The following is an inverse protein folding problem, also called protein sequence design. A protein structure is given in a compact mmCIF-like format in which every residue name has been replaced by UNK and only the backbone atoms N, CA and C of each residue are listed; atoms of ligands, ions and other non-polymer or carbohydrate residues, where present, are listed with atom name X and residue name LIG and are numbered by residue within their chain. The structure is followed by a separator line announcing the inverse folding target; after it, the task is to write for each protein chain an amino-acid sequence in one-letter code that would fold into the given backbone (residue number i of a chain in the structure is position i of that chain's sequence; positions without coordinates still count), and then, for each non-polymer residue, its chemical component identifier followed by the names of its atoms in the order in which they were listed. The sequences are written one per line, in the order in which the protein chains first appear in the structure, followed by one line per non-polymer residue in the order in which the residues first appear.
data_IF_860090029360
#
_entry.id   IF_860090029360
#
_cell.length_a   1.000
_cell.length_b   1.000
_cell.length_c   1.000
_cell.angle_alpha   90.00
_cell.angle_beta   90.00
_cell.angle_gamma   90.00
#
_symmetry.space_group_name_H-M   'P 1'
#
loop_
_entity.id
_entity.type
_entity.pdbx_description
1 polymer ?
#
# COMPACT_ATOMS: atom_id res chain seq x y z
N UNK A 1 18.65 -22.83 -30.99
CA UNK A 1 18.61 -23.28 -29.55
C UNK A 1 19.10 -22.41 -28.56
N UNK A 2 19.14 -21.20 -27.77
CA UNK A 2 19.81 -20.62 -26.28
C UNK A 2 19.84 -21.51 -25.96
N UNK A 3 20.31 -22.11 -25.18
CA UNK A 3 20.16 -23.40 -24.06
C UNK A 3 19.70 -22.41 -23.28
N UNK A 4 18.30 -22.54 -22.42
CA UNK A 4 17.95 -21.69 -21.39
C UNK A 4 18.75 -21.22 -20.16
N UNK A 5 20.16 -22.18 -19.81
CA UNK A 5 20.75 -22.15 -18.80
C UNK A 5 21.84 -20.80 -19.09
N UNK A 6 21.93 -20.39 -20.33
CA UNK A 6 23.12 -19.58 -21.24
C UNK A 6 21.92 -18.15 -20.68
N UNK A 7 20.81 -18.00 -20.98
CA UNK A 7 19.86 -16.56 -20.67
C UNK A 7 19.98 -16.30 -19.47
N UNK A 8 19.93 -17.64 -17.91
CA UNK A 8 19.77 -17.38 -17.11
C UNK A 8 20.74 -16.92 -16.14
N UNK A 9 22.74 -17.44 -16.79
CA UNK A 9 23.71 -17.04 -16.48
C UNK A 9 23.83 -15.55 -17.30
N UNK A 10 23.31 -15.02 -18.06
CA UNK A 10 23.23 -13.79 -18.39
C UNK A 10 22.68 -12.79 -17.81
N UNK A 11 21.39 -13.28 -17.63
CA UNK A 11 20.55 -12.44 -16.55
C UNK A 11 21.31 -11.84 -15.59
N UNK A 12 21.54 -12.86 -14.91
CA UNK A 12 22.02 -12.86 -13.13
C UNK A 12 23.50 -12.16 -13.19
N UNK A 13 24.15 -12.42 -14.42
CA UNK A 13 25.82 -11.36 -14.76
C UNK A 13 25.47 -9.98 -15.03
N UNK A 14 24.39 -9.75 -15.43
CA UNK A 14 23.94 -8.28 -15.33
C UNK A 14 23.24 -7.48 -14.21
N UNK A 15 22.09 -8.73 -14.09
CA UNK A 15 22.09 -8.14 -12.92
C UNK A 15 22.80 -7.81 -11.59
N UNK A 16 23.94 -8.29 -11.45
CA UNK A 16 25.31 -8.37 -11.04
C UNK A 16 25.49 -6.84 -11.03
N UNK A 17 26.00 -6.92 -12.39
CA UNK A 17 26.67 -5.52 -12.73
C UNK A 17 25.67 -4.36 -12.71
N UNK A 18 24.65 -4.46 -12.45
CA UNK A 18 23.33 -3.57 -12.65
C UNK A 18 23.16 -2.86 -11.10
N UNK A 19 24.16 -3.85 -9.77
CA UNK A 19 23.91 -3.72 -8.52
C UNK A 19 22.46 -3.89 -8.25
N UNK A 20 21.76 -4.82 -8.43
CA UNK A 20 20.29 -4.71 -8.38
C UNK A 20 20.33 -5.07 -6.99
N UNK A 21 21.11 -5.87 -5.90
CA UNK A 21 21.29 -5.54 -4.29
C UNK A 21 20.94 -4.50 -3.96
N UNK A 22 21.89 -3.46 -3.97
CA UNK A 22 22.05 -2.12 -3.71
C UNK A 22 20.53 -1.47 -4.51
N UNK A 23 20.09 -1.49 -5.76
CA UNK A 23 19.09 -0.93 -5.78
C UNK A 23 17.32 -1.50 -4.92
N UNK A 24 17.67 -2.78 -4.26
CA UNK A 24 16.88 -3.46 -3.90
C UNK A 24 16.83 -2.90 -2.18
N UNK A 25 18.03 -2.65 -1.76
CA UNK A 25 18.64 -2.39 -0.49
C UNK A 25 18.01 -0.85 -0.40
N UNK A 26 18.07 0.05 -1.61
CA UNK A 26 17.48 1.24 -1.50
C UNK A 26 15.77 1.52 -1.60
N UNK A 27 15.35 0.80 -2.14
CA UNK A 27 13.88 0.53 -2.86
C UNK A 27 12.89 0.18 -1.24
N UNK A 28 13.74 -0.83 -0.55
CA UNK A 28 13.17 -1.43 0.55
C UNK A 28 13.35 -0.42 1.61
N UNK A 29 14.16 0.04 1.94
CA UNK A 29 14.62 1.20 2.79
C UNK A 29 13.28 2.51 2.88
N UNK A 30 13.44 2.57 1.19
CA UNK A 30 12.15 3.46 1.27
C UNK A 30 10.84 3.41 1.45
N UNK A 31 10.85 2.41 0.81
CA UNK A 31 9.55 1.30 1.88
C UNK A 31 9.12 1.35 2.84
N UNK A 32 9.90 0.41 3.71
CA UNK A 32 10.21 0.67 5.51
C UNK A 32 10.25 1.84 6.01
N UNK A 33 10.95 3.31 5.18
CA UNK A 33 10.71 4.31 5.67
C UNK A 33 8.94 4.94 6.01
N UNK A 34 8.18 4.54 4.67
CA UNK A 34 7.33 5.15 4.22
C UNK A 34 6.08 4.53 5.10
N UNK A 35 6.22 3.09 5.63
CA UNK A 35 4.87 2.09 6.47
C UNK A 35 4.45 3.06 7.54
N UNK A 36 5.29 3.67 8.64
CA UNK A 36 4.69 4.23 10.06
C UNK A 36 3.79 5.66 9.68
N UNK A 37 4.63 6.47 8.59
CA UNK A 37 4.03 7.80 7.99
C UNK A 37 2.84 7.35 7.25
N UNK A 38 2.77 6.28 6.34
CA UNK A 38 1.31 5.53 5.62
C UNK A 38 0.43 5.39 6.74
N UNK A 39 0.76 4.29 7.85
CA UNK A 39 -0.13 3.90 8.31
C UNK A 39 -0.81 5.47 9.29
N UNK A 40 0.13 6.37 10.08
CA UNK A 40 -0.18 7.76 10.60
C UNK A 40 -1.24 8.46 9.85
N UNK A 41 -0.94 8.39 8.56
CA UNK A 41 -1.65 9.35 7.56
C UNK A 41 -3.08 8.90 7.22
N UNK A 42 -3.28 7.42 7.34
CA UNK A 42 -4.31 6.71 7.26
C UNK A 42 -5.46 7.10 8.44
N UNK A 43 -4.46 6.68 9.39
CA UNK A 43 -5.07 6.72 10.70
C UNK A 43 -5.79 8.01 11.47
N UNK A 44 -5.32 9.06 10.98
CA UNK A 44 -5.32 10.40 10.94
C UNK A 44 -6.69 10.27 10.10
N UNK A 45 -6.40 10.80 9.07
CA UNK A 45 -7.28 10.91 7.85
C UNK A 45 -8.74 10.31 8.51
N UNK A 46 -8.96 8.49 8.75
CA UNK A 46 -9.91 8.32 9.35
C UNK A 46 -10.61 9.04 10.84
N UNK A 47 -9.70 9.45 11.44
CA UNK A 47 -9.72 10.19 12.80
C UNK A 47 -10.48 11.74 12.50
N UNK A 48 -10.38 12.14 11.18
CA UNK A 48 -10.83 13.32 10.62
C UNK A 48 -11.99 13.11 10.12
N UNK A 49 -12.89 12.25 9.46
CA UNK A 49 -14.14 11.60 9.60
C UNK A 49 -14.78 10.48 10.87
N UNK A 50 -14.14 10.94 11.57
CA UNK A 50 -14.52 10.45 13.18
C UNK A 50 -16.43 10.19 13.45
N UNK A 51 -16.88 12.13 13.44
CA UNK A 51 -17.93 12.24 13.22
C UNK A 51 -19.00 11.58 12.41
N UNK A 52 -18.73 11.30 10.98
CA UNK A 52 -19.53 10.37 9.91
C UNK A 52 -19.83 8.80 10.11
N UNK A 53 -18.34 8.63 10.83
CA UNK A 53 -18.19 7.08 11.06
C UNK A 53 -18.96 6.73 12.03
N UNK A 54 -19.15 7.30 13.20
CA UNK A 54 -19.62 6.88 14.79
C UNK A 54 -18.58 6.27 15.78
N UNK A 55 -19.04 7.02 16.78
CA UNK A 55 -17.98 6.60 17.85
C UNK A 55 -17.99 5.10 18.02
N UNK A 56 -19.05 3.74 17.61
CA UNK A 56 -18.94 2.89 18.24
C UNK A 56 -17.83 1.83 17.42
N UNK A 57 -18.27 2.44 15.84
CA UNK A 57 -17.30 2.08 14.35
C UNK A 57 -16.05 2.22 14.85
N UNK A 58 -15.57 3.53 15.48
CA UNK A 58 -14.42 3.80 15.65
C UNK A 58 -13.49 3.52 16.96
N UNK A 59 -14.59 2.94 18.16
CA UNK A 59 -14.21 2.05 19.12
C UNK A 59 -14.35 0.46 18.59
N UNK A 60 -14.92 0.08 17.46
CA UNK A 60 -14.36 -1.11 17.32
C UNK A 60 -13.02 -1.33 16.18
N UNK A 61 -13.22 -0.33 15.55
CA UNK A 61 -11.70 -0.11 14.64
C UNK A 61 -10.58 -0.16 15.50
N UNK A 62 -10.37 0.83 16.60
CA UNK A 62 -9.58 1.00 17.57
C UNK A 62 -9.11 -0.62 18.36
N UNK A 63 -10.40 -1.37 19.02
CA UNK A 63 -10.45 -2.26 19.46
C UNK A 63 -9.47 -4.02 18.62
N UNK A 64 -9.92 -4.07 17.11
CA UNK A 64 -9.87 -4.57 16.35
C UNK A 64 -7.66 -4.38 16.20
N UNK A 65 -7.64 -2.74 16.21
CA UNK A 65 -5.84 -2.44 15.80
C UNK A 65 -5.33 -2.99 17.19
N UNK A 66 -5.76 -2.23 18.29
CA UNK A 66 -4.86 -3.16 19.91
C UNK A 66 -4.92 -4.56 19.47
N UNK A 67 -5.94 -5.35 19.29
CA UNK A 67 -6.28 -6.83 19.28
C UNK A 67 -5.11 -7.54 18.11
N UNK A 68 -5.09 -6.72 17.15
CA UNK A 68 -4.32 -7.57 16.05
C UNK A 68 -2.05 -7.05 16.23
N UNK A 69 -2.37 -5.76 16.93
CA UNK A 69 -0.93 -5.42 18.08
C UNK A 69 -0.80 -6.31 18.59
N UNK A 70 -1.32 -6.64 19.59
CA UNK A 70 -0.96 -7.54 21.01
C UNK A 70 -0.71 -9.07 20.43
N UNK A 71 -0.55 -8.82 18.86
CA UNK A 71 -0.09 -10.94 18.73
C UNK A 71 1.72 -10.75 18.17
N UNK A 72 1.82 -9.45 17.60
CA UNK A 72 3.26 -8.71 17.28
C UNK A 72 4.19 -8.11 18.23
N UNK A 73 3.42 -7.52 19.36
CA UNK A 73 4.29 -6.65 20.10
C UNK A 73 3.89 -7.04 21.37
N UNK A 74 4.92 -6.82 22.50
CA UNK A 74 4.38 -7.38 23.67
C UNK A 74 3.23 -6.26 24.44
N UNK A 75 2.48 -7.04 25.22
CA UNK A 75 1.03 -6.12 25.86
C UNK A 75 1.59 -5.15 26.49
N UNK A 76 2.22 -5.52 27.38
CA UNK A 76 2.22 -3.93 27.61
C UNK A 76 2.83 -2.84 27.45
N UNK A 77 3.50 -2.83 26.44
CA UNK A 77 3.49 -2.02 25.75
C UNK A 77 2.65 -1.38 24.90
N UNK A 78 1.44 -2.10 23.85
CA UNK A 78 0.40 -1.98 23.55
C UNK A 78 -0.37 -0.98 24.11
N UNK A 79 -0.88 -1.48 25.27
CA UNK A 79 -1.92 -0.77 26.56
C UNK A 79 -0.83 0.57 26.99
N UNK A 80 0.52 0.67 27.13
CA UNK A 80 1.04 1.60 27.80
C UNK A 80 1.27 3.15 26.92
N UNK A 81 1.34 2.95 25.49
CA UNK A 81 2.16 3.87 24.50
C UNK A 81 1.43 3.60 23.36
N UNK A 82 0.57 2.43 22.64
CA UNK A 82 0.75 2.59 21.15
C UNK A 82 -0.90 2.83 21.25
N UNK A 83 -1.74 1.87 22.46
CA UNK A 83 -3.55 2.25 22.49
C UNK A 83 -3.96 3.61 22.75
N UNK A 84 -2.71 4.51 24.01
CA UNK A 84 -3.44 5.91 23.83
C UNK A 84 -2.89 7.01 22.78
N UNK A 85 -1.84 6.04 22.14
CA UNK A 85 -1.32 7.28 20.89
C UNK A 85 -2.32 7.09 19.71
N UNK A 86 -2.79 5.63 19.24
CA UNK A 86 -3.93 5.30 18.51
C UNK A 86 -5.00 6.49 18.87
N UNK A 87 -5.78 6.18 19.96
CA UNK A 87 -6.75 7.11 20.95
C UNK A 87 -6.82 8.40 20.81
N UNK A 88 -5.63 9.20 20.77
CA UNK A 88 -5.24 10.44 20.72
C UNK A 88 -5.72 11.11 19.05
N UNK A 89 -5.00 10.09 17.90
CA UNK A 89 -4.99 10.11 16.63
C UNK A 89 -6.50 10.19 16.11
N UNK A 90 -7.42 9.55 16.48
CA UNK A 90 -8.15 9.20 16.10
C UNK A 90 -9.72 9.57 16.42
N UNK A 91 -9.79 10.15 18.12
CA UNK A 91 -10.87 10.78 18.50
C UNK A 91 -10.20 12.40 18.81
N UNK A 92 -8.53 12.54 18.55
CA UNK A 92 -8.15 14.28 18.85
C UNK A 92 -8.13 15.03 17.79
N UNK A 93 -8.71 14.69 16.74
CA UNK A 93 -8.70 15.66 15.39
C UNK A 93 -7.37 15.84 15.09
N UNK A 94 -6.34 15.58 15.03
CA UNK A 94 -4.84 16.50 15.19
C UNK A 94 -4.69 16.21 13.60
N UNK A 95 -4.65 17.06 12.71
CA UNK A 95 -5.04 17.88 11.67
C UNK A 95 -3.34 18.18 11.41
N UNK A 96 -2.78 18.61 11.83
CA UNK A 96 -1.53 18.63 12.13
C UNK A 96 -0.68 17.34 11.79
N UNK A 97 -0.54 16.22 12.48
CA UNK A 97 -0.14 14.82 12.98
C UNK A 97 -0.85 14.37 11.13
N UNK A 98 -2.15 14.16 10.90
CA UNK A 98 -2.27 13.41 9.27
C UNK A 98 -1.43 14.16 8.28
N UNK A 99 -1.76 15.61 8.41
CA UNK A 99 -0.96 16.24 7.24
C UNK A 99 0.57 16.44 7.19
N UNK A 100 1.63 16.10 8.30
CA UNK A 100 2.84 15.70 8.02
C UNK A 100 3.10 14.49 8.10
N UNK A 101 2.48 13.47 8.52
CA UNK A 101 2.03 12.08 8.16
C UNK A 101 2.10 11.85 6.73
N UNK A 102 1.02 12.68 6.29
CA UNK A 102 0.54 12.77 4.80
C UNK A 102 1.77 12.95 4.15
N UNK A 103 2.67 14.06 3.77
CA UNK A 103 3.62 14.75 3.17
C UNK A 103 4.78 13.49 3.05
N UNK A 104 5.35 13.38 4.35
CA UNK A 104 6.25 12.17 4.89
C UNK A 104 5.90 10.76 3.83
N UNK A 105 4.46 10.85 4.28
CA UNK A 105 4.47 9.55 3.52
C UNK A 105 4.49 9.34 1.63
N UNK A 106 3.94 10.67 1.49
CA UNK A 106 3.90 10.92 -0.06
C UNK A 106 5.28 10.88 -0.46
N UNK A 107 6.05 11.66 0.36
CA UNK A 107 8.05 11.53 -0.25
C UNK A 107 8.40 10.27 -0.24
N UNK A 108 8.49 10.10 0.67
CA UNK A 108 8.76 8.57 1.51
C UNK A 108 8.44 7.39 0.09
N UNK A 109 7.08 7.53 -0.13
CA UNK A 109 6.51 6.59 -1.12
C UNK A 109 6.86 6.55 -2.29
N UNK A 110 6.86 8.07 -2.77
CA UNK A 110 7.05 8.42 -4.13
C UNK A 110 9.21 8.44 -4.56
N UNK A 111 9.24 8.32 -3.65
CA UNK A 111 11.09 7.95 -3.67
C UNK A 111 11.23 6.18 -4.41
N UNK A 112 10.38 5.64 -2.87
CA UNK A 112 10.36 3.91 -3.22
C UNK A 112 10.09 3.29 -4.81
N UNK A 113 8.48 4.37 -5.51
CA UNK A 113 8.38 4.18 -6.47
C UNK A 113 9.68 4.70 -7.44
N UNK A 114 10.50 5.86 -7.23
CA UNK A 114 11.37 6.13 -8.02
C UNK A 114 12.74 4.94 -8.48
N UNK A 115 12.72 4.63 -6.80
CA UNK A 115 13.75 3.63 -7.38
C UNK A 115 12.99 2.58 -7.94
N UNK A 116 12.02 2.17 -7.76
CA UNK A 116 11.53 0.65 -8.47
C UNK A 116 11.07 1.37 -10.44
N UNK A 117 11.29 2.49 -10.46
CA UNK A 117 11.29 2.85 -11.92
C UNK A 117 12.84 2.95 -12.19
N UNK A 118 13.55 3.59 -11.67
CA UNK A 118 14.91 3.60 -11.77
C UNK A 118 15.48 2.19 -12.04
N UNK A 119 15.19 1.44 -11.33
CA UNK A 119 15.84 -0.05 -11.63
C UNK A 119 15.14 -1.24 -12.52
N UNK A 120 13.48 -0.54 -13.21
CA UNK A 120 13.03 -1.62 -14.63
C UNK A 120 13.99 -0.59 -15.46
N UNK A 121 14.18 0.97 -15.56
CA UNK A 121 14.59 1.60 -16.83
C UNK A 121 16.31 1.10 -16.98
N UNK A 122 16.94 0.78 -15.70
CA UNK A 122 18.42 0.05 -15.77
C UNK A 122 18.24 -1.31 -16.54
N UNK A 123 17.22 -1.61 -15.87
CA UNK A 123 17.38 -3.29 -16.71
C UNK A 123 16.88 -3.04 -18.18
N UNK A 124 15.90 -2.32 -18.56
CA UNK A 124 16.00 -2.41 -19.90
C UNK A 124 16.77 -1.36 -20.57
N UNK A 125 18.20 -0.70 -20.21
CA UNK A 125 19.23 -0.33 -20.69
C UNK A 125 18.59 1.19 -20.84
N UNK A 126 17.81 1.68 -20.98
CA UNK A 126 16.84 2.81 -21.06
C UNK A 126 17.53 4.20 -20.04
N UNK A 127 18.38 4.22 -19.16
CA UNK A 127 18.61 5.10 -18.05
C UNK A 127 19.23 6.58 -18.51
N UNK A 128 19.39 6.46 -19.99
CA UNK A 128 19.93 7.86 -20.56
C UNK A 128 18.79 8.41 -21.19
N UNK A 129 17.22 8.54 -20.72
CA UNK A 129 16.50 9.01 -22.09
C UNK A 129 15.54 9.74 -21.18
N UNK A 130 15.77 9.94 -19.87
CA UNK A 130 14.96 11.61 -18.81
C UNK A 130 15.69 11.78 -18.01
N UNK A 131 15.14 13.58 -17.59
CA UNK A 131 15.64 13.87 -16.91
C UNK A 131 15.17 14.20 -15.83
N UNK A 132 15.92 14.80 -14.32
CA UNK A 132 15.90 14.22 -13.12
C UNK A 132 14.22 14.12 -12.64
N UNK A 133 14.11 15.58 -13.28
CA UNK A 133 12.91 16.11 -12.90
C UNK A 133 11.30 15.40 -13.21
N UNK A 134 11.75 14.90 -14.37
CA UNK A 134 10.66 14.10 -14.87
C UNK A 134 10.49 12.73 -14.58
N UNK A 135 11.25 11.88 -14.07
CA UNK A 135 11.52 10.56 -13.79
C UNK A 135 11.17 10.99 -12.57
N UNK A 136 10.77 12.17 -11.31
CA UNK A 136 10.32 12.00 -10.04
C UNK A 136 8.84 12.65 -10.38
N UNK A 137 8.50 12.92 -11.37
CA UNK A 137 7.45 13.46 -11.49
C UNK A 137 6.59 12.17 -11.69
N UNK A 138 7.16 11.42 -12.72
CA UNK A 138 6.71 10.17 -13.23
C UNK A 138 6.38 8.85 -12.11
N UNK A 139 7.35 8.98 -11.33
CA UNK A 139 7.41 8.22 -9.52
C UNK A 139 6.18 8.73 -9.25
N UNK A 140 6.16 10.37 -8.74
CA UNK A 140 4.84 10.58 -7.92
C UNK A 140 3.30 9.94 -9.02
N UNK A 141 3.18 10.39 -9.76
CA UNK A 141 2.03 10.27 -10.59
C UNK A 141 1.99 8.45 -10.25
N UNK A 142 2.82 7.67 -10.52
CA UNK A 142 2.49 5.81 -10.38
C UNK A 142 1.91 5.59 -8.46
N UNK A 143 2.95 6.69 -8.05
CA UNK A 143 2.44 6.19 -6.68
C UNK A 143 1.40 6.63 -5.92
N UNK A 144 0.81 8.00 -6.66
CA UNK A 144 -0.55 8.38 -6.55
C UNK A 144 -1.21 7.23 -6.73
N UNK A 145 -1.49 7.06 -7.95
CA UNK A 145 -2.35 6.06 -8.51
C UNK A 145 -2.40 4.32 -8.10
N UNK A 146 -0.94 4.42 -7.36
CA UNK A 146 -0.78 2.96 -6.35
C UNK A 146 -1.70 3.22 -5.25
N UNK A 147 -1.73 4.43 -4.99
CA UNK A 147 -2.34 4.64 -3.24
C UNK A 147 -3.56 4.76 -3.78
N UNK A 148 -4.24 5.58 -4.35
CA UNK A 148 -5.93 5.56 -5.01
C UNK A 148 -6.16 3.92 -5.10
N UNK A 149 -5.48 3.27 -5.94
CA UNK A 149 -5.89 1.82 -6.20
C UNK A 149 -5.85 0.93 -5.09
N UNK A 150 -5.12 1.13 -4.22
CA UNK A 150 -4.97 0.55 -2.59
C UNK A 150 -6.46 0.68 -1.89
N UNK A 151 -6.58 1.94 -2.04
CA UNK A 151 -7.60 2.47 -1.38
C UNK A 151 -8.57 1.50 -1.71
N UNK A 152 -8.84 1.24 -2.98
CA UNK A 152 -9.73 0.40 -2.88
C UNK A 152 -9.95 -1.16 -2.68
N UNK A 153 -8.63 -1.68 -3.43
CA UNK A 153 -8.10 -3.01 -3.57
C UNK A 153 -7.50 -3.27 -2.28
N UNK A 154 -7.19 -2.85 -1.06
CA UNK A 154 -7.07 -3.37 0.29
C UNK A 154 -8.12 -4.08 1.08
N UNK A 155 -9.45 -2.64 0.98
CA UNK A 155 -10.74 -3.50 1.60
C UNK A 155 -11.68 -4.47 0.82
N UNK A 156 -11.37 -4.71 -0.27
CA UNK A 156 -11.43 -6.27 -1.31
C UNK A 156 -10.39 -6.86 -0.51
N UNK A 157 -9.73 -7.13 -0.85
CA UNK A 157 -8.55 -8.16 -0.40
C UNK A 157 -8.88 -9.07 0.99
N UNK A 158 -9.27 -7.57 2.03
CA UNK A 158 -9.34 -8.16 3.58
C UNK A 158 -11.03 -8.89 3.51
N UNK A 159 -12.06 -7.97 3.23
CA UNK A 159 -13.38 -8.53 3.34
C UNK A 159 -13.85 -9.75 2.46
N UNK A 160 -13.26 -10.31 2.02
CA UNK A 160 -13.81 -11.48 0.92
C UNK A 160 -14.79 -11.23 0.14
N UNK A 161 -15.19 -12.52 -0.49
CA UNK A 161 -16.24 -12.41 -1.55
C UNK A 161 -17.58 -12.22 -0.11
N UNK A 162 -17.58 -13.22 0.65
CA UNK A 162 -18.78 -13.27 2.03
C UNK A 162 -18.63 -12.02 2.33
N UNK A 163 -17.61 -11.06 2.90
CA UNK A 163 -18.03 -10.30 4.16
C UNK A 163 -18.56 -9.31 2.91
N UNK A 164 -18.30 -9.30 1.60
CA UNK A 164 -18.65 -8.25 0.66
C UNK A 164 -20.05 -8.09 -0.12
N UNK A 165 -20.24 -9.31 0.28
CA UNK A 165 -22.06 -9.67 -0.06
C UNK A 165 -23.06 -9.26 1.47
N UNK A 166 -22.13 -9.44 2.47
CA UNK A 166 -23.02 -9.00 3.37
C UNK A 166 -23.37 -7.28 3.96
N UNK A 167 -22.26 -6.47 2.93
CA UNK A 167 -22.87 -5.19 2.96
C UNK A 167 -23.97 -4.96 2.29
N UNK A 168 -24.48 -5.45 1.36
CA UNK A 168 -25.82 -5.07 0.64
C UNK A 168 -27.06 -5.60 1.68
N UNK A 169 -28.07 -4.82 1.29
CA UNK A 169 -29.36 -5.51 2.13
C UNK A 169 -29.64 -7.02 1.60
N UNK A 170 -30.35 -7.60 2.40
CA UNK A 170 -30.98 -9.07 2.69
C UNK A 170 -31.79 -9.62 1.22
N UNK A 171 -32.50 -8.65 0.48
CA UNK A 171 -32.94 -8.41 -0.81
C UNK A 171 -32.17 -9.12 -1.90
N UNK A 172 -31.06 -8.33 -2.38
CA UNK A 172 -30.18 -8.54 -3.32
C UNK A 172 -29.03 -9.64 -2.96
N UNK A 173 -28.78 -9.56 -1.89
CA UNK A 173 -27.57 -10.81 -1.25
C UNK A 173 -28.09 -12.36 -2.21
N UNK A 174 -28.88 -12.71 -2.84
CA UNK A 174 -29.08 -13.62 -3.85
C UNK A 174 -27.93 -13.58 -4.83
N UNK A 175 -28.65 -12.10 -5.62
CA UNK A 175 -28.00 -11.68 -7.03
C UNK A 175 -26.69 -11.15 -6.79
N UNK A 176 -26.22 -10.92 -5.63
CA UNK A 176 -24.75 -10.34 -5.69
C UNK A 176 -23.74 -11.24 -4.82
N UNK A 177 -24.65 -12.17 -4.62
CA UNK A 177 -23.40 -13.89 -4.17
C UNK A 177 -22.96 -14.57 -5.19
N UNK A 178 -24.04 -14.06 -6.12
CA UNK A 178 -23.47 -14.98 -7.50
C UNK A 178 -22.72 -14.14 -8.28
N UNK A 179 -23.28 -12.70 -8.41
CA UNK A 179 -22.04 -11.85 -9.14
C UNK A 179 -20.54 -11.98 -8.26
N UNK A 180 -20.62 -11.42 -7.05
CA UNK A 180 -19.49 -11.68 -6.32
C UNK A 180 -18.67 -13.12 -6.66
N UNK A 181 -19.04 -13.84 -6.30
CA UNK A 181 -18.73 -15.16 -6.40
C UNK A 181 -17.75 -15.38 -7.67
N UNK A 182 -18.07 -14.91 -8.61
CA UNK A 182 -17.74 -14.99 -9.81
C UNK A 182 -16.77 -14.04 -10.56
N UNK A 183 -16.99 -12.57 -9.98
CA UNK A 183 -16.31 -11.34 -10.61
C UNK A 183 -15.15 -10.89 -9.43
N UNK A 184 -15.46 -11.05 -7.98
CA UNK A 184 -14.74 -10.86 -7.48
C UNK A 184 -12.94 -11.10 -7.63
N UNK A 185 -12.79 -11.79 -7.61
CA UNK A 185 -11.25 -12.43 -8.40
C UNK A 185 -10.59 -12.03 -9.37
N UNK A 186 -11.70 -12.37 -10.68
CA UNK A 186 -11.55 -11.36 -11.80
C UNK A 186 -11.37 -10.01 -11.91
N UNK A 187 -11.95 -9.25 -10.96
CA UNK A 187 -11.84 -8.16 -10.76
C UNK A 187 -10.44 -7.65 -9.80
N UNK A 188 -10.58 -8.56 -8.96
CA UNK A 188 -9.27 -8.17 -7.92
C UNK A 188 -7.79 -8.31 -8.72
N UNK A 189 -7.63 -9.80 -9.85
CA UNK A 189 -6.87 -9.62 -10.78
C UNK A 189 -6.27 -8.91 -11.81
N UNK A 190 -7.93 -8.10 -12.39
CA UNK A 190 -7.34 -7.33 -13.46
C UNK A 190 -7.05 -5.69 -13.01
N UNK A 191 -7.32 -5.72 -11.52
CA UNK A 191 -6.63 -4.50 -10.49
C UNK A 191 -5.44 -4.63 -10.70
N UNK A 192 -4.98 -5.32 -10.02
CA UNK A 192 -3.82 -5.96 -9.88
C UNK A 192 -2.60 -6.11 -11.25
N UNK A 193 -2.81 -6.49 -12.38
CA UNK A 193 -2.50 -6.57 -13.67
C UNK A 193 -2.26 -4.77 -13.94
N UNK A 194 -3.75 -4.50 -14.28
CA UNK A 194 -3.52 -3.04 -14.77
C UNK A 194 -2.61 -2.08 -13.95
N UNK A 195 -2.41 -2.29 -12.28
CA UNK A 195 -1.38 -1.62 -11.48
C UNK A 195 0.11 -1.93 -12.06
N UNK A 196 0.30 -3.32 -12.01
CA UNK A 196 1.70 -3.86 -12.63
C UNK A 196 1.80 -3.42 -13.53
N UNK A 197 1.21 -3.40 -14.92
CA UNK A 197 1.33 -3.15 -16.03
C UNK A 197 1.53 -1.51 -16.21
N UNK A 198 0.84 -0.57 -15.89
CA UNK A 198 0.86 0.60 -15.94
C UNK A 198 2.68 1.13 -14.56
N UNK A 199 3.38 -0.01 -14.49
CA UNK A 199 4.43 0.26 -13.69
C UNK A 199 5.67 -0.20 -14.41
N UNK A 200 5.69 -0.51 -15.51
CA UNK A 200 6.32 -1.58 -16.70
C UNK A 200 6.04 -0.26 -18.09
#
# INVERSE_FOLDING_TARGET
MTSVPRLFVNALRRAWHDRVLGLAAEAGFWQLLSLPSAILAILGAIGLFSGWLGADNLNHLQRSIDDALTHVIVPSAVDSTIAPALHRILFGGRIDVVSISFIVSLWTGSSAMATFVNTITIAYGMRQARGAVASRLLALRLYVGFVLTSIVLLPLLVLGPGDFVNLFPDKWHHGVSVVTDIAYWPVVVVISLTLLATLY
#
